data_IF_303554044584
#
_entry.id   IF_303554044584
#
_cell.length_a   1.000
_cell.length_b   1.000
_cell.length_c   1.000
_cell.angle_alpha   90.00
_cell.angle_beta   90.00
_cell.angle_gamma   90.00
#
_symmetry.space_group_name_H-M   'P 1'
#
loop_
_entity.id
_entity.type
_entity.pdbx_description
1 polymer ?
#
# COMPACT_ATOMS: atom_id res chain seq x y z
N UNK A 1 19.48 -12.93 -8.06
CA UNK A 1 18.93 -12.78 -7.08
C UNK A 1 18.67 -13.21 -6.37
N UNK A 2 19.25 -12.37 -4.77
CA UNK A 2 19.32 -13.09 -3.59
C UNK A 2 17.85 -13.03 -3.14
N UNK A 3 17.17 -14.10 -3.16
CA UNK A 3 15.79 -14.72 -1.90
C UNK A 3 16.30 -13.86 -0.35
N UNK A 4 15.46 -12.82 -0.16
CA UNK A 4 15.54 -12.72 1.41
C UNK A 4 14.93 -13.63 2.12
N UNK A 5 15.82 -13.57 3.14
CA UNK A 5 15.65 -14.51 4.43
C UNK A 5 13.95 -14.85 4.60
N UNK A 6 13.73 -15.83 4.92
CA UNK A 6 12.33 -16.06 5.41
C UNK A 6 12.06 -15.04 6.35
N UNK A 7 13.03 -14.50 7.23
CA UNK A 7 12.35 -13.89 8.31
C UNK A 7 12.36 -12.29 7.95
N UNK A 8 12.92 -11.69 6.97
CA UNK A 8 12.91 -10.33 6.34
C UNK A 8 11.55 -10.11 5.66
N UNK A 9 11.35 -11.81 5.26
CA UNK A 9 9.86 -11.38 4.50
C UNK A 9 8.97 -11.02 5.48
N UNK A 10 9.10 -11.97 6.54
CA UNK A 10 8.13 -11.88 8.00
C UNK A 10 7.94 -10.51 8.21
N UNK A 11 9.51 -9.53 8.62
CA UNK A 11 9.46 -8.20 9.11
C UNK A 11 8.63 -7.56 7.61
N UNK A 12 8.76 -7.29 6.69
CA UNK A 12 8.16 -6.66 5.70
C UNK A 12 6.64 -6.86 5.94
N UNK A 13 6.01 -8.37 5.92
CA UNK A 13 4.48 -8.06 5.75
C UNK A 13 3.96 -7.68 7.20
N UNK A 14 5.15 -7.94 8.20
CA UNK A 14 4.25 -7.30 9.61
C UNK A 14 4.05 -5.69 9.67
N UNK A 15 5.10 -5.37 9.33
CA UNK A 15 5.62 -3.78 8.84
C UNK A 15 3.99 -3.01 8.41
N UNK A 16 3.87 -3.63 6.51
CA UNK A 16 2.93 -3.67 6.16
C UNK A 16 1.17 -3.44 6.68
N UNK A 17 1.18 -4.81 7.36
CA UNK A 17 -0.44 -5.02 8.42
C UNK A 17 -0.06 -4.09 9.42
N UNK A 18 1.24 -3.45 10.28
CA UNK A 18 0.86 -2.42 11.22
C UNK A 18 0.62 -1.41 10.63
N UNK A 19 1.16 -0.81 9.49
CA UNK A 19 0.49 0.51 8.60
C UNK A 19 -0.78 0.45 7.89
N UNK A 20 -1.14 -0.75 8.26
CA UNK A 20 -2.51 -0.47 7.14
C UNK A 20 -3.76 -0.79 8.45
N UNK A 21 -3.04 -1.49 9.59
CA UNK A 21 -3.83 -1.54 10.78
C UNK A 21 -4.04 -0.03 11.72
N UNK A 22 -3.08 1.44 11.39
CA UNK A 22 -2.68 2.37 12.69
C UNK A 22 -4.08 2.95 12.34
N UNK A 23 -4.60 3.47 11.14
CA UNK A 23 -6.01 4.09 10.97
C UNK A 23 -7.40 3.14 12.64
N UNK A 24 -7.19 1.84 12.52
CA UNK A 24 -7.96 1.27 13.06
C UNK A 24 -7.41 1.51 14.95
N UNK A 25 -6.14 1.77 14.47
CA UNK A 25 -5.68 1.58 16.15
C UNK A 25 -6.02 2.73 16.86
N UNK A 26 -6.09 3.53 16.29
CA UNK A 26 -6.25 5.64 15.79
C UNK A 26 -7.34 5.51 16.57
N UNK A 27 -8.76 4.84 16.72
CA UNK A 27 -9.97 4.80 16.27
C UNK A 27 -10.53 5.57 15.05
N UNK A 28 -10.20 5.80 13.91
CA UNK A 28 -10.38 6.96 12.57
C UNK A 28 -11.56 6.04 11.81
N UNK A 29 -11.25 4.81 11.99
CA UNK A 29 -12.07 4.04 11.25
C UNK A 29 -12.26 2.70 11.74
N UNK A 30 -13.32 2.03 11.31
CA UNK A 30 -13.41 0.64 11.77
C UNK A 30 -12.80 -0.88 11.50
N UNK A 31 -12.33 -0.37 10.26
CA UNK A 31 -11.56 -1.52 9.44
C UNK A 31 -10.99 -0.53 8.36
N UNK A 32 -9.34 -1.45 8.37
CA UNK A 32 -8.56 -0.86 7.90
C UNK A 32 -8.74 -0.61 6.05
N UNK A 33 -9.71 -1.08 5.19
CA UNK A 33 -10.02 -0.52 4.24
C UNK A 33 -10.85 0.47 3.71
N UNK A 34 -11.68 0.91 5.32
CA UNK A 34 -12.43 2.49 5.14
C UNK A 34 -11.49 3.45 5.29
N UNK A 35 -10.13 3.28 5.53
CA UNK A 35 -9.29 4.37 5.75
C UNK A 35 -8.69 4.79 4.11
N UNK A 36 -9.36 5.90 3.54
CA UNK A 36 -9.10 6.10 2.19
C UNK A 36 -7.76 6.67 1.59
N UNK A 37 -7.07 6.82 2.56
CA UNK A 37 -5.55 7.30 2.50
C UNK A 37 -4.46 6.20 2.56
N UNK A 38 -5.15 5.15 1.77
CA UNK A 38 -3.69 3.91 2.35
C UNK A 38 -4.16 2.63 0.89
N UNK A 39 -2.96 1.99 0.79
CA UNK A 39 -3.35 0.84 -0.43
C UNK A 39 -4.32 -0.15 0.14
N UNK A 40 -4.57 0.08 1.17
CA UNK A 40 -5.24 -1.30 1.82
C UNK A 40 -6.36 -2.00 1.39
N UNK A 41 -7.09 -1.35 0.21
CA UNK A 41 -8.33 -1.39 -0.67
C UNK A 41 -7.70 -2.38 -1.99
N UNK A 42 -6.83 -1.93 -2.52
CA UNK A 42 -5.67 -2.47 -3.61
C UNK A 42 -4.89 -3.69 -3.01
N UNK A 43 -4.28 -3.72 -2.20
CA UNK A 43 -3.96 -5.20 -1.62
C UNK A 43 -5.08 -6.35 -1.08
N UNK A 44 -5.72 -5.98 -0.41
CA UNK A 44 -7.10 -6.34 -0.13
C UNK A 44 -7.59 -7.34 -1.76
N UNK A 45 -7.76 -6.58 -2.71
CA UNK A 45 -8.28 -6.82 -3.78
C UNK A 45 -6.96 -7.62 -5.05
N UNK A 46 -5.96 -7.94 -5.08
CA UNK A 46 -5.14 -8.13 -5.07
C UNK A 46 -4.75 -7.37 -6.74
N UNK A 47 -4.69 -6.30 -6.08
CA UNK A 47 -4.62 -4.93 -7.31
C UNK A 47 -5.46 -4.67 -8.11
N UNK A 48 -6.88 -5.16 -8.18
CA UNK A 48 -8.19 -4.99 -8.71
C UNK A 48 -8.85 -3.99 -8.83
N UNK A 49 -8.74 -3.74 -7.28
CA UNK A 49 -9.49 -2.25 -7.12
C UNK A 49 -8.52 -0.82 -7.06
N UNK A 50 -8.85 0.10 -8.01
CA UNK A 50 -8.40 1.24 -7.77
C UNK A 50 -9.24 2.19 -7.50
N UNK A 51 -8.64 2.79 -6.24
CA UNK A 51 -9.60 3.93 -6.28
C UNK A 51 -10.09 5.32 -7.23
N UNK A 52 -10.94 4.99 -7.57
CA UNK A 52 -11.37 6.38 -8.64
C UNK A 52 -11.50 7.60 -8.48
N UNK A 53 -10.96 8.37 -7.29
CA UNK A 53 -10.65 9.52 -6.68
C UNK A 53 -9.24 9.26 -6.96
N UNK A 54 -8.18 8.53 -7.12
CA UNK A 54 -6.58 8.51 -7.21
C UNK A 54 -6.51 9.70 -8.55
N UNK A 55 -5.54 10.28 -8.65
CA UNK A 55 -4.78 11.10 -9.85
C UNK A 55 -4.28 9.69 -10.47
N UNK A 56 -4.34 10.35 -11.84
CA UNK A 56 -3.52 9.76 -12.72
C UNK A 56 -2.28 10.05 -12.43
N UNK A 57 -1.18 9.30 -12.01
CA UNK A 57 0.44 9.34 -11.78
C UNK A 57 0.89 9.33 -13.41
N UNK A 58 1.33 10.39 -14.35
CA UNK A 58 1.69 10.70 -15.32
C UNK A 58 3.36 10.07 -14.94
N UNK A 59 4.18 9.38 -16.00
CA UNK A 59 5.64 9.15 -16.53
C UNK A 59 6.35 10.59 -16.17
N UNK A 60 7.29 10.28 -15.99
CA UNK A 60 8.16 11.35 -16.59
C UNK A 60 8.52 11.72 -17.50
N UNK A 61 8.50 13.01 -18.13
CA UNK A 61 8.20 13.41 -19.85
C UNK A 61 9.65 12.30 -20.49
N UNK A 62 9.21 12.27 -21.96
CA UNK A 62 10.53 11.67 -22.26
C UNK A 62 11.56 12.70 -22.15
N UNK A 63 13.16 12.38 -22.19
CA UNK A 63 14.51 12.75 -22.00
C UNK A 63 14.36 13.85 -20.87
N UNK A 64 13.66 13.48 -19.63
CA UNK A 64 13.73 14.08 -18.00
C UNK A 64 15.55 13.90 -17.52
N UNK A 65 16.13 12.78 -17.98
CA UNK A 65 17.46 12.81 -17.68
C UNK A 65 18.18 12.88 -18.79
N UNK A 66 17.95 13.52 -20.06
CA UNK A 66 18.89 13.48 -20.74
C UNK A 66 19.49 15.19 -20.66
#
# INVERSE_FOLDING_TARGET
MKLLSNDVWRAVLAAIDDIHRNPVRRGLVEQARRWKWSSSRWDESDGQFVDPELPTIHGLRDGFFS
#
